data_IF_321186232353
#
_entry.id   IF_321186232353
#
_cell.length_a   1.000
_cell.length_b   1.000
_cell.length_c   1.000
_cell.angle_alpha   90.00
_cell.angle_beta   90.00
_cell.angle_gamma   90.00
#
_symmetry.space_group_name_H-M   'P 1'
#
loop_
_entity.id
_entity.type
_entity.pdbx_description
1 polymer ?
#
# COMPACT_ATOMS: atom_id res chain seq x y z
N UNK A 1 -66.93 -27.12 5.35
CA UNK A 1 -65.69 -25.60 6.02
C UNK A 1 -64.68 -26.32 6.87
N UNK A 2 -63.29 -25.68 6.88
CA UNK A 2 -62.70 -24.93 5.74
C UNK A 2 -61.70 -25.83 5.34
N UNK A 3 -61.68 -25.89 4.03
CA UNK A 3 -60.48 -24.67 2.78
C UNK A 3 -59.55 -24.97 3.00
N UNK A 4 -58.70 -24.96 2.38
CA UNK A 4 -57.32 -24.93 1.96
C UNK A 4 -57.50 -23.73 0.30
N UNK A 5 -56.39 -22.80 -0.10
CA UNK A 5 -54.75 -22.81 0.49
C UNK A 5 -54.25 -21.49 0.15
N UNK A 6 -52.76 -21.59 0.41
CA UNK A 6 -51.38 -20.85 -0.68
C UNK A 6 -51.24 -19.71 0.26
N UNK A 7 -49.84 -20.04 -0.42
CA UNK A 7 -48.80 -19.27 -0.46
C UNK A 7 -48.31 -18.17 -0.33
N UNK A 8 -47.38 -17.83 0.23
CA UNK A 8 -46.99 -16.43 0.92
C UNK A 8 -45.55 -16.34 0.97
N UNK A 9 -44.92 -16.17 -0.41
CA UNK A 9 -43.27 -15.66 -0.07
C UNK A 9 -42.90 -14.33 1.12
N UNK A 10 -42.13 -14.92 1.21
CA UNK A 10 -41.29 -13.44 2.37
C UNK A 10 -39.76 -14.24 2.32
N UNK A 11 -38.69 -13.98 2.10
CA UNK A 11 -37.83 -13.02 2.54
C UNK A 11 -36.72 -12.73 1.47
N UNK A 12 -36.66 -11.57 0.75
CA UNK A 12 -35.45 -10.64 0.32
C UNK A 12 -34.79 -9.78 1.61
N UNK A 13 -34.42 -10.97 2.32
CA UNK A 13 -32.94 -10.26 3.18
C UNK A 13 -31.47 -9.63 2.81
N UNK A 14 -31.84 -8.48 2.29
CA UNK A 14 -30.64 -7.68 1.42
C UNK A 14 -29.74 -7.89 2.58
N UNK A 15 -28.40 -8.37 2.18
CA UNK A 15 -27.54 -8.25 3.59
C UNK A 15 -26.86 -7.25 3.28
N UNK A 16 -27.25 -5.74 4.20
CA UNK A 16 -26.57 -4.58 4.34
C UNK A 16 -25.01 -5.02 5.07
N UNK A 17 -24.14 -4.67 3.61
CA UNK A 17 -22.54 -4.66 3.93
C UNK A 17 -22.29 -3.46 5.23
N UNK A 18 -22.04 -4.01 6.34
CA UNK A 18 -21.67 -3.29 7.38
C UNK A 18 -19.81 -2.73 6.91
N UNK A 19 -19.70 -1.64 6.24
CA UNK A 19 -18.24 -0.93 6.13
C UNK A 19 -18.29 -0.53 8.07
N UNK A 20 -16.97 -1.04 8.38
CA UNK A 20 -16.73 -0.64 9.65
C UNK A 20 -15.42 0.24 9.19
N UNK A 21 -15.90 1.74 9.29
CA UNK A 21 -14.87 2.93 9.26
C UNK A 21 -14.29 2.90 11.04
N UNK A 22 -13.77 2.47 11.66
CA UNK A 22 -13.68 3.02 12.97
C UNK A 22 -12.90 4.75 12.95
N UNK A 23 -14.15 5.42 12.96
CA UNK A 23 -13.45 7.28 13.19
C UNK A 23 -13.23 7.15 14.48
N UNK A 24 -11.75 7.36 14.25
CA UNK A 24 -11.24 8.02 15.41
C UNK A 24 -11.01 9.21 15.29
N UNK A 25 -11.98 9.79 15.08
CA UNK A 25 -11.93 11.80 15.42
C UNK A 25 -13.44 12.07 16.28
N UNK A 26 -13.05 12.59 17.52
CA UNK A 26 -13.73 12.97 18.45
C UNK A 26 -13.56 14.84 17.90
N UNK A 27 -14.53 15.04 17.30
CA UNK A 27 -14.98 16.04 16.59
C UNK A 27 -16.45 16.33 15.88
N UNK A 28 -17.76 16.71 16.61
CA UNK A 28 -18.95 16.93 15.55
C UNK A 28 -18.87 17.42 14.61
N UNK A 29 -18.61 16.74 13.35
CA UNK A 29 -19.30 17.86 12.25
C UNK A 29 -20.64 16.99 11.56
N UNK A 30 -21.23 17.59 10.42
CA UNK A 30 -22.41 17.39 10.05
C UNK A 30 -22.18 16.39 8.48
N UNK A 31 -23.08 15.88 8.35
CA UNK A 31 -23.16 14.70 7.75
C UNK A 31 -23.71 14.43 6.77
N UNK A 32 -23.97 16.29 6.25
CA UNK A 32 -24.26 16.45 4.75
C UNK A 32 -23.43 16.62 4.05
N UNK A 33 -22.74 15.86 3.38
CA UNK A 33 -22.09 16.42 1.87
C UNK A 33 -20.87 15.17 1.46
N UNK A 34 -21.29 13.78 1.74
CA UNK A 34 -20.65 13.22 0.63
C UNK A 34 -21.33 12.50 -0.53
N UNK A 35 -20.76 13.09 -1.78
CA UNK A 35 -21.33 13.15 -3.05
C UNK A 35 -21.23 11.72 -3.47
N UNK A 36 -22.11 11.06 -3.83
CA UNK A 36 -21.96 9.49 -4.35
C UNK A 36 -21.34 9.45 -5.02
N UNK A 37 -20.10 8.74 -4.77
CA UNK A 37 -19.30 8.18 -5.33
C UNK A 37 -19.59 7.06 -6.37
N UNK A 38 -20.24 6.92 -7.76
CA UNK A 38 -20.84 5.87 -8.20
C UNK A 38 -19.74 4.48 -8.20
N UNK A 39 -19.84 3.36 -8.00
CA UNK A 39 -19.33 1.96 -8.19
C UNK A 39 -19.41 1.83 -9.44
N UNK A 40 -18.27 1.86 -9.96
CA UNK A 40 -17.84 1.08 -11.58
C UNK A 40 -17.95 -0.27 -11.62
N UNK A 41 -17.46 -0.89 -10.97
CA UNK A 41 -17.55 -2.46 -10.70
C UNK A 41 -16.08 -2.69 -11.23
N UNK A 42 -15.54 -1.85 -11.90
CA UNK A 42 -14.30 -2.15 -12.77
C UNK A 42 -12.84 -2.30 -11.47
N UNK A 43 -12.96 -1.97 -10.47
CA UNK A 43 -12.08 -1.94 -9.87
C UNK A 43 -11.69 -3.20 -8.58
N UNK A 44 -12.47 -4.37 -9.39
CA UNK A 44 -12.32 -5.17 -8.55
C UNK A 44 -13.11 -5.36 -6.61
N UNK A 45 -13.70 -4.38 -6.49
CA UNK A 45 -13.65 -4.30 -4.73
C UNK A 45 -14.84 -5.28 -4.42
N UNK A 46 -15.56 -5.42 -5.40
CA UNK A 46 -16.70 -6.18 -5.04
C UNK A 46 -16.62 -7.51 -5.24
N UNK A 47 -16.36 -8.61 -3.52
CA UNK A 47 -16.34 -9.68 -3.59
C UNK A 47 -17.16 -10.65 -4.88
N UNK A 48 -18.37 -10.21 -4.52
CA UNK A 48 -19.38 -11.35 -5.08
C UNK A 48 -19.44 -11.00 -6.84
N UNK A 49 -18.70 -9.78 -7.39
CA UNK A 49 -18.55 -9.69 -8.58
C UNK A 49 -17.11 -9.95 -9.28
N UNK A 50 -16.35 -10.22 -8.26
CA UNK A 50 -14.81 -10.60 -8.40
C UNK A 50 -14.70 -11.87 -9.55
N UNK A 51 -13.99 -11.61 -10.42
CA UNK A 51 -13.85 -12.62 -11.63
C UNK A 51 -12.94 -13.78 -11.14
N UNK A 52 -12.81 -14.54 -10.29
CA UNK A 52 -12.61 -16.00 -9.55
C UNK A 52 -11.54 -16.71 -10.66
N UNK A 53 -12.83 -16.86 -12.48
CA UNK A 53 -12.27 -17.39 -13.14
C UNK A 53 -11.13 -17.15 -13.82
N UNK A 54 -10.69 -15.83 -13.33
CA UNK A 54 -9.38 -15.49 -13.70
C UNK A 54 -8.19 -15.35 -13.12
N UNK A 55 -8.50 -16.11 -12.38
CA UNK A 55 -7.21 -16.40 -10.87
C UNK A 55 -6.50 -17.32 -11.58
N UNK A 56 -4.91 -17.28 -11.77
CA UNK A 56 -4.15 -18.31 -12.16
C UNK A 56 -3.44 -19.08 -10.93
N UNK A 57 -3.44 -20.23 -10.54
CA UNK A 57 -2.13 -20.43 -10.00
C UNK A 57 -0.84 -21.11 -11.52
N UNK A 58 -0.06 -20.50 -10.69
CA UNK A 58 1.18 -20.18 -10.98
C UNK A 58 2.28 -21.39 -10.68
N UNK A 59 2.01 -20.80 -9.37
CA UNK A 59 3.37 -21.76 -8.54
C UNK A 59 2.73 -22.37 -7.20
N UNK A 60 3.49 -23.93 -7.03
CA UNK A 60 2.86 -24.79 -5.75
C UNK A 60 2.68 -23.38 -4.59
N UNK A 61 1.65 -23.80 -3.69
CA UNK A 61 1.41 -22.62 -2.25
C UNK A 61 2.84 -22.92 -1.84
N UNK A 62 2.96 -21.37 -1.34
CA UNK A 62 4.29 -21.30 -0.37
C UNK A 62 5.00 -21.54 -0.75
N UNK A 63 5.06 -21.59 -2.59
CA UNK A 63 7.02 -21.75 -3.17
C UNK A 63 8.14 -20.14 -2.91
N UNK A 64 7.50 -19.27 -2.34
CA UNK A 64 8.06 -17.87 -1.85
C UNK A 64 8.29 -17.87 -0.47
N UNK A 65 7.85 -18.69 0.30
CA UNK A 65 7.83 -19.11 1.44
C UNK A 65 7.93 -17.95 2.46
N UNK A 66 6.65 -17.72 2.94
CA UNK A 66 6.77 -16.16 3.79
C UNK A 66 7.26 -16.09 5.37
N UNK A 67 8.22 -15.19 5.64
CA UNK A 67 8.99 -15.33 7.10
C UNK A 67 7.73 -14.71 8.02
N UNK A 68 8.02 -15.65 8.96
CA UNK A 68 7.05 -15.71 10.28
C UNK A 68 8.09 -15.08 11.22
N UNK A 69 7.19 -14.15 11.80
CA UNK A 69 8.21 -13.36 13.10
C UNK A 69 9.89 -12.99 12.92
N UNK A 70 10.31 -12.74 11.89
CA UNK A 70 11.48 -12.62 11.98
C UNK A 70 12.37 -11.96 12.76
N UNK A 71 13.89 -12.37 12.73
CA UNK A 71 14.56 -11.60 14.07
C UNK A 71 15.29 -10.35 13.40
N UNK A 72 15.89 -9.25 14.15
CA UNK A 72 15.65 -7.93 13.88
C UNK A 72 16.71 -7.38 14.32
N UNK A 73 17.86 -6.94 14.19
CA UNK A 73 19.08 -5.86 14.48
C UNK A 73 19.02 -4.68 13.71
N UNK A 74 19.78 -3.80 14.56
CA UNK A 74 19.84 -2.08 14.54
C UNK A 74 20.43 -2.25 13.19
N UNK A 75 20.13 -1.15 12.63
CA UNK A 75 21.08 -0.84 11.48
C UNK A 75 22.21 -0.33 11.15
N UNK A 76 22.75 -0.03 12.63
CA UNK A 76 24.05 -0.16 12.48
C UNK A 76 25.13 -1.64 12.39
N UNK A 77 24.61 -2.79 12.53
CA UNK A 77 25.04 -3.86 12.90
C UNK A 77 25.51 -4.94 12.10
N UNK A 78 26.59 -5.47 12.33
CA UNK A 78 27.11 -6.17 10.80
C UNK A 78 26.37 -6.89 10.07
N UNK A 79 25.45 -7.84 10.69
CA UNK A 79 24.28 -8.70 10.37
C UNK A 79 23.28 -7.08 9.68
N UNK A 80 23.45 -5.96 9.23
CA UNK A 80 22.85 -5.64 8.17
C UNK A 80 23.82 -5.01 6.73
N UNK A 81 24.66 -5.98 6.83
CA UNK A 81 25.50 -4.77 5.95
C UNK A 81 25.36 -5.93 4.44
N UNK A 82 24.42 -7.16 4.43
CA UNK A 82 23.95 -7.93 3.41
C UNK A 82 23.56 -6.51 2.28
N UNK A 83 22.52 -5.24 3.05
CA UNK A 83 21.87 -4.52 2.25
C UNK A 83 23.33 -3.22 1.96
N UNK A 84 22.96 -2.55 0.62
CA UNK A 84 23.87 -1.44 0.05
C UNK A 84 22.73 -0.37 0.30
N UNK A 85 23.15 0.69 0.50
CA UNK A 85 22.61 2.09 0.56
C UNK A 85 22.15 2.24 -0.65
N UNK A 86 22.02 1.62 -2.07
CA UNK A 86 21.14 2.03 -3.03
C UNK A 86 19.86 1.00 -3.13
N UNK A 87 20.01 0.11 -2.65
CA UNK A 87 18.65 -0.83 -2.55
C UNK A 87 17.59 -0.32 -1.59
N UNK A 88 16.69 -0.31 -2.36
CA UNK A 88 15.42 -0.44 -1.68
C UNK A 88 14.37 -0.67 -0.66
N UNK A 89 14.24 -0.22 0.30
CA UNK A 89 13.49 -1.10 1.57
C UNK A 89 12.23 -0.52 1.44
N UNK A 90 10.46 -1.41 1.97
CA UNK A 90 9.61 -1.01 2.79
C UNK A 90 9.64 -0.60 4.36
N UNK A 91 9.91 0.76 5.09
CA UNK A 91 9.83 0.85 6.09
C UNK A 91 9.06 1.47 6.80
N UNK A 92 8.36 0.95 8.19
CA UNK A 92 7.49 0.93 8.63
C UNK A 92 7.68 1.80 10.29
N UNK A 93 7.18 2.56 10.54
CA UNK A 93 7.30 3.10 11.84
C UNK A 93 5.99 3.45 12.51
N UNK A 94 6.31 2.29 13.69
CA UNK A 94 4.54 2.21 14.35
C UNK A 94 4.70 2.38 16.00
N UNK A 95 4.06 3.17 16.25
CA UNK A 95 4.11 3.24 18.09
C UNK A 95 5.95 3.37 18.67
N UNK A 96 6.51 4.20 17.87
CA UNK A 96 7.57 4.47 18.38
C UNK A 96 8.98 3.65 17.43
N UNK A 97 8.51 2.44 17.26
CA UNK A 97 9.60 1.71 16.72
C UNK A 97 9.34 1.47 15.28
N UNK A 98 10.74 1.43 14.77
CA UNK A 98 11.21 1.97 12.84
C UNK A 98 11.70 0.61 12.78
N UNK A 99 11.06 -0.01 11.65
CA UNK A 99 11.46 -1.51 10.88
C UNK A 99 12.12 -1.00 9.21
N UNK A 100 12.68 -1.76 8.93
CA UNK A 100 12.85 -2.00 7.49
C UNK A 100 13.04 -3.41 6.78
N UNK A 101 12.09 -3.13 5.87
CA UNK A 101 12.42 -4.43 5.03
C UNK A 101 12.65 -4.71 3.57
N UNK A 102 13.91 -5.29 3.34
CA UNK A 102 14.37 -4.77 2.32
C UNK A 102 13.92 -5.65 0.61
N UNK A 103 14.09 -4.65 -0.21
CA UNK A 103 13.04 -5.47 -1.55
C UNK A 103 13.86 -6.60 -2.05
N UNK A 104 15.28 -6.90 -1.86
CA UNK A 104 15.91 -7.71 -2.35
C UNK A 104 15.66 -9.12 -1.65
N UNK A 105 15.07 -9.30 -0.32
CA UNK A 105 14.51 -10.32 0.82
C UNK A 105 13.09 -10.79 0.07
N UNK A 106 12.50 -9.33 0.13
CA UNK A 106 11.04 -9.49 -0.25
C UNK A 106 10.84 -9.92 -2.14
N UNK A 107 11.55 -10.11 -2.59
CA UNK A 107 11.56 -10.26 -4.26
C UNK A 107 11.05 -12.25 -3.98
N UNK A 108 11.85 -12.57 -2.80
CA UNK A 108 12.23 -14.15 -2.73
C UNK A 108 11.08 -14.40 -1.63
N UNK A 109 10.83 -13.67 -0.70
CA UNK A 109 9.32 -14.18 0.36
C UNK A 109 8.19 -13.76 0.08
N UNK A 110 8.62 -12.56 -0.61
CA UNK A 110 7.00 -11.65 -0.86
C UNK A 110 6.40 -11.44 0.27
N UNK A 111 6.30 -12.10 1.54
CA UNK A 111 5.29 -11.82 2.55
C UNK A 111 5.73 -12.08 3.79
N UNK A 112 6.52 -11.25 4.79
CA UNK A 112 6.88 -10.92 6.21
C UNK A 112 5.80 -11.00 7.38
N UNK A 113 5.64 -11.83 8.05
CA UNK A 113 4.66 -11.26 8.90
C UNK A 113 4.89 -10.80 10.32
N UNK A 114 4.98 -9.68 10.32
CA UNK A 114 6.01 -9.11 12.03
C UNK A 114 4.94 -8.59 12.73
N UNK A 115 5.50 -8.13 14.02
CA UNK A 115 5.17 -7.20 14.79
C UNK A 115 5.99 -5.52 15.18
N UNK A 116 5.34 -4.73 14.64
CA UNK A 116 5.91 -3.58 15.45
C UNK A 116 5.06 -2.52 16.46
N UNK A 117 6.19 -2.34 17.21
CA UNK A 117 5.67 -1.62 18.54
C UNK A 117 4.08 -2.33 19.27
N UNK A 118 4.39 -3.39 19.29
CA UNK A 118 3.34 -4.75 19.77
C UNK A 118 1.86 -5.02 18.67
N UNK A 119 1.89 -4.19 17.60
CA UNK A 119 0.91 -4.35 16.41
C UNK A 119 1.63 -5.22 15.64
N UNK A 120 0.59 -6.34 15.41
CA UNK A 120 0.89 -7.26 14.31
C UNK A 120 0.49 -6.59 12.67
N UNK A 121 1.23 -7.07 11.65
CA UNK A 121 1.55 -6.43 10.56
C UNK A 121 1.80 -7.29 9.38
N UNK A 122 1.48 -7.53 8.29
CA UNK A 122 1.95 -8.32 7.28
C UNK A 122 2.68 -6.80 6.74
N UNK A 123 4.31 -7.76 5.83
CA UNK A 123 4.60 -6.53 4.95
C UNK A 123 4.62 -7.31 3.43
N UNK A 124 4.30 -6.89 2.45
CA UNK A 124 4.21 -7.52 1.17
C UNK A 124 4.31 -7.32 -0.08
N UNK A 125 5.38 -7.76 -0.76
CA UNK A 125 6.14 -7.13 -2.03
C UNK A 125 5.59 -8.60 -3.35
N UNK A 126 4.91 -7.24 -4.21
CA UNK A 126 4.82 -8.75 -5.47
C UNK A 126 5.73 -8.00 -6.50
N UNK A 127 6.39 -8.74 -6.86
CA UNK A 127 7.90 -8.54 -8.03
C UNK A 127 7.29 -8.59 -9.34
N UNK A 128 5.62 -9.62 -9.46
CA UNK A 128 5.31 -8.94 -10.78
C UNK A 128 4.69 -7.42 -11.29
N UNK A 129 4.08 -7.61 -10.05
CA UNK A 129 3.57 -5.95 -10.13
C UNK A 129 4.09 -4.84 -9.56
N UNK A 130 5.39 -4.79 -9.46
CA UNK A 130 6.31 -3.99 -8.51
C UNK A 130 5.46 -2.86 -6.64
N UNK A 131 4.88 -4.21 -6.77
CA UNK A 131 3.62 -3.62 -5.23
C UNK A 131 3.99 -4.29 -4.26
N UNK A 132 4.73 -2.84 -3.14
CA UNK A 132 4.93 -3.25 -1.92
C UNK A 132 3.38 -2.80 -1.23
N UNK A 133 3.22 -3.32 -0.06
CA UNK A 133 2.08 -3.09 0.64
C UNK A 133 1.94 -3.53 1.77
N UNK A 134 1.69 -2.87 3.13
CA UNK A 134 1.83 -2.72 3.92
C UNK A 134 0.49 -3.18 5.14
N UNK A 135 -0.53 -4.09 5.29
CA UNK A 135 -1.34 -4.66 6.12
C UNK A 135 -1.29 -4.24 7.64
N UNK A 136 -2.37 -4.31 8.11
CA UNK A 136 -2.82 -4.28 9.57
C UNK A 136 -2.84 -5.80 10.09
N UNK A 137 -2.66 -6.65 10.40
CA UNK A 137 -2.42 -7.80 10.95
C UNK A 137 -3.44 -8.41 11.75
N UNK A 138 -4.43 -7.20 11.81
CA UNK A 138 -5.63 -7.80 13.06
C UNK A 138 -7.02 -7.88 12.90
N UNK A 139 -7.66 -8.77 13.10
CA UNK A 139 -9.30 -8.67 12.58
C UNK A 139 -10.16 -8.04 14.34
N UNK A 140 -10.88 -7.25 14.11
CA UNK A 140 -11.35 -6.73 15.00
C UNK A 140 -11.91 -7.29 15.68
N UNK A 141 -11.84 -7.49 16.82
CA UNK A 141 -12.71 -8.25 18.54
C UNK A 141 -12.25 -9.36 18.67
N UNK A 142 -11.42 -10.45 17.92
CA UNK A 142 -10.74 -11.53 18.16
C UNK A 142 -9.27 -11.56 18.28
N UNK A 143 -8.76 -12.60 19.06
CA UNK A 143 -6.75 -12.22 19.49
C UNK A 143 -6.32 -12.85 18.75
N UNK A 144 -7.01 -13.27 17.29
CA UNK A 144 -6.16 -14.34 16.48
C UNK A 144 -5.82 -13.02 15.28
N UNK A 145 -4.19 -12.82 15.80
CA UNK A 145 -3.59 -11.93 14.76
C UNK A 145 -3.71 -12.70 13.09
N UNK A 146 -3.69 -12.06 11.96
CA UNK A 146 -3.56 -12.30 10.97
C UNK A 146 -2.55 -12.80 10.36
N UNK A 147 -2.21 -14.37 9.91
CA UNK A 147 -1.02 -14.24 9.40
C UNK A 147 -1.02 -15.14 7.81
N UNK A 148 -0.26 -13.87 6.93
CA UNK A 148 -0.08 -14.40 5.40
C UNK A 148 0.62 -15.18 5.01
N UNK A 149 0.52 -16.34 4.17
CA UNK A 149 1.43 -16.98 3.34
C UNK A 149 0.96 -16.64 1.91
N UNK A 150 1.74 -17.27 1.13
CA UNK A 150 1.57 -17.13 -0.34
C UNK A 150 0.76 -18.49 -1.17
N UNK A 151 0.08 -17.75 -1.74
CA UNK A 151 -1.39 -18.74 -2.27
C UNK A 151 -0.53 -19.86 -3.56
N UNK A 152 0.16 -19.25 -4.18
CA UNK A 152 0.94 -19.87 -5.55
C UNK A 152 0.37 -19.30 -6.48
N UNK A 153 -1.29 -18.62 -6.32
CA UNK A 153 -2.42 -18.22 -7.41
C UNK A 153 -2.28 -16.34 -7.19
N UNK A 154 -2.23 -15.74 -8.50
CA UNK A 154 -2.53 -14.61 -9.46
C UNK A 154 -3.79 -14.19 -9.81
N UNK A 155 -4.01 -13.15 -9.30
CA UNK A 155 -4.82 -12.08 -10.30
C UNK A 155 -4.64 -10.78 -10.91
N UNK A 156 -4.27 -10.65 -12.08
CA UNK A 156 -3.66 -9.47 -12.88
C UNK A 156 -1.93 -9.43 -12.77
N UNK A 157 -1.08 -10.84 -12.57
CA UNK A 157 -0.03 -10.98 -12.17
C UNK A 157 0.39 -10.50 -10.61
N UNK A 158 -0.64 -10.20 -9.97
CA UNK A 158 -0.34 -9.67 -8.45
C UNK A 158 -0.56 -10.67 -7.34
N UNK A 159 -0.19 -10.79 -6.65
CA UNK A 159 -0.03 -11.84 -5.56
C UNK A 159 -1.31 -12.11 -5.11
N UNK A 160 -1.62 -13.16 -4.72
CA UNK A 160 -3.24 -13.48 -3.94
C UNK A 160 -2.28 -14.07 -2.21
N UNK A 161 -2.67 -13.60 -1.31
CA UNK A 161 -1.97 -13.81 -0.15
C UNK A 161 -3.64 -14.91 0.46
N UNK A 162 -2.63 -16.08 1.02
CA UNK A 162 -4.03 -16.78 1.99
C UNK A 162 -3.61 -16.68 4.09
N UNK A 163 -5.11 -16.74 4.21
CA UNK A 163 -4.43 -16.65 5.79
C UNK A 163 -3.89 -18.02 6.33
N UNK A 164 -3.09 -17.86 6.92
CA UNK A 164 -2.37 -19.16 7.76
C UNK A 164 -3.25 -20.21 8.42
N UNK A 165 -4.06 -18.99 9.47
CA UNK A 165 -4.90 -20.00 10.43
C UNK A 165 -6.37 -20.30 9.98
N UNK A 166 -6.66 -20.03 8.37
CA UNK A 166 -7.70 -20.17 7.23
C UNK A 166 -7.19 -20.25 6.19
N UNK A 167 -7.53 -21.33 5.85
CA UNK A 167 -6.74 -21.70 4.07
C UNK A 167 -8.15 -21.35 3.16
N UNK A 168 -9.08 -21.16 3.46
CA UNK A 168 -10.43 -20.64 2.89
C UNK A 168 -10.13 -19.44 2.26
N UNK A 169 -9.28 -18.52 2.95
CA UNK A 169 -9.44 -17.21 3.06
C UNK A 169 -8.41 -16.76 2.21
N UNK A 170 -9.01 -15.64 0.99
CA UNK A 170 -7.81 -15.58 0.19
C UNK A 170 -7.93 -13.77 0.10
N UNK A 171 -6.62 -13.12 -0.16
CA UNK A 171 -7.07 -11.34 0.03
C UNK A 171 -5.64 -11.63 -1.71
N UNK A 172 -6.33 -10.79 -2.44
CA UNK A 172 -5.25 -10.44 -3.60
C UNK A 172 -4.88 -8.75 -2.97
N UNK A 173 -3.39 -8.69 -3.35
CA UNK A 173 -3.16 -7.66 -2.58
C UNK A 173 -3.48 -6.07 -3.14
N UNK A 174 -3.86 -6.04 -4.08
CA UNK A 174 -3.85 -4.54 -4.76
C UNK A 174 -4.97 -4.33 -4.04
N UNK A 175 -6.24 -5.28 -4.08
CA UNK A 175 -7.84 -4.69 -3.66
C UNK A 175 -7.99 -4.94 -2.07
N UNK A 176 -6.75 -5.27 -1.53
CA UNK A 176 -6.63 -5.08 0.21
C UNK A 176 -8.04 -6.10 0.39
N UNK A 177 -8.63 -6.66 -0.13
CA UNK A 177 -10.45 -6.91 0.25
C UNK A 177 -10.25 -8.53 -0.03
N UNK A 178 -11.24 -9.11 1.04
CA UNK A 178 -10.97 -10.54 1.13
C UNK A 178 -12.28 -11.29 -0.05
N UNK A 179 -11.94 -12.04 -1.10
CA UNK A 179 -12.40 -12.45 -1.74
C UNK A 179 -13.02 -14.23 -1.58
N UNK A 180 -12.70 -14.52 -0.33
CA UNK A 180 -13.53 -16.38 -0.42
C UNK A 180 -13.43 -16.22 1.29
N UNK A 181 -13.57 -17.47 1.51
CA UNK A 181 -14.18 -17.84 3.14
C UNK A 181 -14.69 -16.85 3.64
N UNK A 182 -14.66 -16.95 5.45
CA UNK A 182 -15.70 -16.17 5.74
C UNK A 182 -15.52 -14.69 6.24
N UNK A 183 -13.96 -14.46 5.24
CA UNK A 183 -13.56 -13.25 5.42
C UNK A 183 -14.20 -12.34 3.83
N UNK A 184 -15.14 -12.56 2.93
CA UNK A 184 -15.12 -12.51 2.18
C UNK A 184 -15.72 -11.19 2.27
N UNK A 185 -15.02 -10.17 1.34
CA UNK A 185 -15.40 -8.69 1.57
C UNK A 185 -14.99 -7.97 2.82
N UNK A 186 -13.95 -8.28 3.13
CA UNK A 186 -13.24 -7.52 4.49
C UNK A 186 -12.32 -7.10 3.79
N UNK A 187 -12.25 -5.92 4.39
CA UNK A 187 -11.14 -4.93 3.86
C UNK A 187 -9.70 -4.85 4.88
N UNK A 188 -8.35 -5.27 4.05
CA UNK A 188 -7.45 -5.05 5.03
C UNK A 188 -7.00 -3.49 5.17
N UNK A 189 -7.15 -2.59 6.27
CA UNK A 189 -6.10 -1.57 6.86
C UNK A 189 -4.38 -1.34 6.46
N UNK A 190 -4.35 -0.85 5.95
CA UNK A 190 -2.75 0.07 5.63
C UNK A 190 -2.46 0.26 6.30
N UNK A 191 -1.62 0.72 7.39
CA UNK A 191 -0.51 1.06 8.35
C UNK A 191 0.63 2.22 7.49
N UNK A 192 0.27 3.27 7.74
CA UNK A 192 1.58 4.01 7.20
C UNK A 192 2.73 3.46 7.07
N UNK A 193 3.64 3.35 5.88
CA UNK A 193 4.75 3.33 5.67
C UNK A 193 5.63 3.77 4.26
N UNK A 194 7.20 3.53 4.13
CA UNK A 194 7.76 4.51 3.22
C UNK A 194 8.66 3.52 2.50
N UNK A 195 8.22 3.73 1.03
CA UNK A 195 9.42 2.84 0.04
C UNK A 195 10.59 3.76 -0.34
N UNK A 196 11.61 3.50 0.19
CA UNK A 196 12.72 4.72 0.00
C UNK A 196 13.91 3.58 -0.34
N UNK A 197 15.47 4.63 -0.28
CA UNK A 197 16.63 3.66 -0.77
C UNK A 197 16.93 3.57 1.19
N UNK A 198 17.55 2.51 1.11
CA UNK A 198 18.08 2.26 2.25
C UNK A 198 18.74 3.15 3.27
N UNK A 199 19.63 3.65 2.42
CA UNK A 199 20.89 5.21 2.67
C UNK A 199 19.64 6.11 3.53
N UNK A 200 18.37 6.91 2.48
CA UNK A 200 17.58 7.86 2.91
C UNK A 200 16.84 7.15 3.82
N UNK A 201 16.56 6.08 4.18
CA UNK A 201 15.57 5.42 5.35
C UNK A 201 16.34 5.36 6.88
N UNK A 202 17.87 5.34 6.93
CA UNK A 202 18.61 5.48 7.31
C UNK A 202 18.90 6.47 7.92
N UNK A 203 18.64 7.73 7.53
CA UNK A 203 18.70 9.11 7.65
C UNK A 203 17.39 9.78 7.71
N UNK A 204 16.45 9.05 7.81
CA UNK A 204 15.36 9.33 8.48
C UNK A 204 14.97 8.85 9.88
N UNK A 205 15.51 7.72 10.25
CA UNK A 205 15.57 7.08 11.20
C UNK A 205 16.53 6.21 11.59
N UNK A 206 17.29 6.36 12.25
CA UNK A 206 18.54 6.17 12.80
C UNK A 206 19.14 5.37 13.40
N UNK A 207 17.91 5.09 14.37
CA UNK A 207 17.89 3.87 15.19
C UNK A 207 17.09 2.82 14.71
N UNK A 208 16.51 2.52 13.31
CA UNK A 208 15.57 1.94 13.25
C UNK A 208 16.79 0.50 13.12
N UNK A 209 15.09 -0.55 13.24
CA UNK A 209 16.02 -1.93 13.11
C UNK A 209 15.52 -2.59 11.71
N UNK A 210 16.24 -3.26 11.13
CA UNK A 210 16.35 -4.24 10.08
C UNK A 210 15.99 -5.55 10.02
N UNK A 211 15.61 -6.48 9.35
CA UNK A 211 15.20 -8.18 9.07
C UNK A 211 16.67 -8.33 9.44
N UNK A 212 16.81 -9.29 9.77
CA UNK A 212 18.58 -10.21 10.25
C UNK A 212 18.01 -10.81 8.90
N UNK A 213 19.98 -11.17 8.49
CA UNK A 213 19.81 -12.45 7.39
C UNK A 213 20.01 -13.37 8.33
N UNK A 214 20.31 -13.46 9.29
CA UNK A 214 20.00 -14.66 10.41
C UNK A 214 18.39 -15.39 11.01
N UNK A 215 17.67 -14.95 10.06
CA UNK A 215 16.38 -15.09 10.28
C UNK A 215 15.92 -16.66 9.94
N UNK A 216 15.27 -17.80 10.82
CA UNK A 216 14.34 -18.29 10.62
C UNK A 216 13.64 -18.16 8.92
N UNK A 217 14.36 -19.07 8.19
CA UNK A 217 13.67 -19.35 7.01
C UNK A 217 13.99 -18.25 5.45
N UNK A 218 15.34 -17.52 6.42
CA UNK A 218 16.08 -16.82 5.02
C UNK A 218 17.01 -17.55 4.88
N UNK A 219 17.39 -16.98 3.19
CA UNK A 219 18.66 -17.90 2.44
C UNK A 219 19.83 -17.04 3.04
N UNK A 220 20.75 -17.54 2.40
CA UNK A 220 22.62 -16.92 2.75
C UNK A 220 22.52 -15.21 2.14
N UNK A 221 22.87 -14.64 2.33
CA UNK A 221 22.61 -13.13 1.46
C UNK A 221 23.44 -13.17 0.60
N UNK A 222 24.31 -13.97 -0.29
CA UNK A 222 24.76 -14.02 -1.44
C UNK A 222 23.46 -14.12 -2.45
N UNK A 223 22.79 -14.97 -1.99
CA UNK A 223 21.29 -15.45 -3.09
C UNK A 223 20.25 -14.16 -3.45
N UNK A 224 20.21 -13.08 -2.20
CA UNK A 224 19.27 -11.74 -2.50
C UNK A 224 19.81 -10.79 -2.94
N UNK A 225 21.75 -10.83 -3.44
CA UNK A 225 21.80 -9.98 -4.61
C UNK A 225 22.05 -10.61 -6.13
N UNK A 226 21.42 -11.71 -5.85
CA UNK A 226 20.84 -12.30 -7.45
C UNK A 226 19.37 -11.73 -7.57
N UNK A 227 18.95 -10.84 -8.64
CA UNK A 227 17.38 -10.50 -8.90
C UNK A 227 16.55 -11.92 -9.31
N UNK A 228 15.53 -12.46 -8.81
CA UNK A 228 15.35 -14.02 -9.06
C UNK A 228 14.05 -14.14 -10.51
N UNK A 229 13.47 -12.93 -10.97
CA UNK A 229 12.91 -12.82 -11.99
C UNK A 229 13.69 -12.63 -13.40
N UNK A 230 15.04 -12.53 -13.47
CA UNK A 230 15.46 -12.39 -14.90
C UNK A 230 15.71 -10.86 -15.35
N UNK A 231 15.47 -11.39 -16.54
CA UNK A 231 15.09 -10.24 -17.76
C UNK A 231 13.82 -9.51 -17.43
N UNK A 232 13.14 -10.38 -16.45
CA UNK A 232 11.53 -9.40 -16.29
C UNK A 232 12.15 -8.04 -15.21
N UNK A 233 13.00 -7.62 -14.62
CA UNK A 233 13.35 -6.57 -14.33
C UNK A 233 13.55 -5.54 -15.94
N UNK A 234 13.46 -5.37 -16.92
CA UNK A 234 13.47 -4.78 -17.75
C UNK A 234 12.02 -3.97 -17.93
N UNK A 235 12.51 -2.51 -17.77
CA UNK A 235 11.01 -1.64 -17.45
C UNK A 235 10.04 -1.73 -18.74
N UNK A 236 10.73 -2.20 -20.00
CA UNK A 236 9.80 -2.20 -21.34
C UNK A 236 9.20 -3.78 -21.75
N UNK A 237 9.82 -4.54 -20.58
CA UNK A 237 8.83 -5.85 -20.22
C UNK A 237 7.52 -5.61 -19.59
N UNK A 238 6.42 -6.30 -20.40
CA UNK A 238 5.00 -6.30 -20.13
C UNK A 238 5.01 -6.93 -18.93
N UNK A 239 3.37 -7.63 -18.62
CA UNK A 239 3.04 -8.40 -17.68
C UNK A 239 3.45 -9.85 -18.04
N UNK A 240 3.78 -10.81 -17.49
CA UNK A 240 4.31 -11.84 -17.42
C UNK A 240 2.96 -12.87 -18.08
N UNK A 241 2.12 -12.55 -17.72
CA UNK A 241 1.01 -13.36 -17.80
C UNK A 241 -0.27 -12.64 -18.09
N UNK A 242 -1.28 -13.14 -19.19
CA UNK A 242 -2.08 -12.21 -19.10
C UNK A 242 -3.40 -11.11 -18.24
N UNK A 243 -3.38 -10.07 -18.55
CA UNK A 243 -4.10 -9.35 -17.78
C UNK A 243 -6.00 -9.54 -18.29
N UNK A 244 -6.50 -9.16 -17.44
CA UNK A 244 -7.90 -8.99 -17.17
C UNK A 244 -8.72 -7.51 -16.78
N UNK A 245 -9.23 -6.72 -17.14
CA UNK A 245 -9.43 -6.95 -18.62
C UNK A 245 -8.21 -6.57 -19.74
N UNK A 246 -8.56 -7.05 -21.00
CA UNK A 246 -6.92 -6.81 -21.37
C UNK A 246 -6.43 -5.33 -21.19
N UNK A 247 -5.25 -5.29 -21.48
CA UNK A 247 -4.27 -4.22 -21.23
C UNK A 247 -4.73 -3.02 -22.27
N UNK A 248 -4.70 -3.07 -23.34
CA UNK A 248 -4.96 -3.17 -24.83
C UNK A 248 -6.03 -2.04 -24.75
N UNK A 249 -7.24 -2.72 -24.04
CA UNK A 249 -8.63 -1.94 -24.12
C UNK A 249 -8.55 -0.62 -22.69
N UNK A 250 -7.52 -0.44 -22.31
CA UNK A 250 -7.33 0.80 -21.37
C UNK A 250 -6.59 1.88 -22.06
N UNK A 251 -7.42 2.91 -22.42
CA UNK A 251 -6.70 4.12 -22.85
C UNK A 251 -5.33 4.70 -22.70
N UNK A 252 -5.27 4.35 -21.49
CA UNK A 252 -3.72 4.62 -20.09
C UNK A 252 -2.78 4.09 -20.82
N UNK A 253 -2.63 2.59 -21.40
CA UNK A 253 -1.43 2.10 -21.73
C UNK A 253 -0.11 2.19 -22.21
N UNK A 254 -0.40 3.21 -23.02
CA UNK A 254 0.67 3.82 -23.93
C UNK A 254 1.29 5.34 -23.59
N UNK A 255 1.05 5.33 -22.01
CA UNK A 255 1.23 7.09 -21.90
C UNK A 255 2.56 6.50 -21.58
N UNK A 256 3.24 5.58 -20.54
CA UNK A 256 4.16 5.73 -19.96
C UNK A 256 4.85 3.85 -19.83
N UNK A 257 5.78 3.64 -19.69
CA UNK A 257 6.70 2.30 -20.03
C UNK A 257 5.79 1.62 -19.54
N UNK A 258 5.77 -0.43 -19.41
CA UNK A 258 4.93 -0.40 -18.85
C UNK A 258 5.00 -0.95 -16.90
N UNK A 259 6.42 -0.58 -17.07
CA UNK A 259 7.00 -0.98 -15.14
C UNK A 259 7.52 0.45 -15.03
N UNK A 260 6.55 1.47 -15.67
CA UNK A 260 7.46 2.96 -15.04
C UNK A 260 6.43 2.70 -13.22
N UNK A 261 7.72 3.12 -12.82
CA UNK A 261 7.02 2.99 -11.11
C UNK A 261 5.92 4.27 -11.13
N UNK A 262 5.13 4.11 -10.84
CA UNK A 262 3.94 4.55 -9.89
C UNK A 262 3.08 4.56 -8.91
N UNK A 263 3.22 6.05 -8.07
CA UNK A 263 3.02 6.13 -6.82
C UNK A 263 1.30 6.43 -6.72
N UNK A 264 0.68 5.63 -6.41
CA UNK A 264 -0.62 5.95 -6.36
C UNK A 264 -1.76 5.77 -5.05
N UNK A 265 -2.92 6.71 -4.96
CA UNK A 265 -3.59 6.56 -3.70
C UNK A 265 -5.14 6.30 -4.57
N UNK A 266 -5.47 5.79 -3.89
CA UNK A 266 -7.46 5.65 -3.52
C UNK A 266 -8.04 5.31 -2.31
N UNK A 267 -9.29 6.40 -2.66
CA UNK A 267 -9.87 5.62 -1.45
C UNK A 267 -11.55 4.96 -2.57
N UNK A 268 -11.86 3.69 -1.65
CA UNK A 268 -12.68 3.05 -2.35
C UNK A 268 -12.46 2.72 -3.77
N UNK A 269 -13.35 3.32 -4.50
CA UNK A 269 -13.11 3.68 -6.42
C UNK A 269 -12.47 4.84 -6.57
N UNK A 270 -12.15 5.58 -6.19
CA UNK A 270 -11.39 6.85 -6.12
C UNK A 270 -10.38 6.36 -6.51
N UNK A 271 -9.46 6.57 -7.35
CA UNK A 271 -8.31 6.34 -7.47
C UNK A 271 -7.09 7.14 -8.09
N UNK A 272 -6.19 7.53 -8.07
CA UNK A 272 -5.24 8.66 -8.56
C UNK A 272 -3.86 8.09 -8.76
N UNK A 273 -3.19 7.94 -10.24
CA UNK A 273 -1.86 7.55 -10.20
C UNK A 273 -0.81 9.29 -10.59
N UNK A 274 0.24 8.68 -9.95
CA UNK A 274 1.62 9.89 -10.11
C UNK A 274 2.99 8.54 -10.49
N UNK A 275 2.48 9.03 -12.25
CA UNK A 275 3.61 8.23 -12.40
C UNK A 275 5.15 9.27 -12.20
N UNK A 276 6.14 8.49 -11.36
CA UNK A 276 7.56 9.47 -11.59
C UNK A 276 7.97 10.00 -12.65
N UNK A 277 7.82 9.87 -13.80
CA UNK A 277 8.01 11.28 -14.77
C UNK A 277 7.49 12.52 -14.62
N UNK A 278 6.42 12.41 -14.54
CA UNK A 278 5.07 13.48 -14.10
C UNK A 278 5.64 14.08 -13.03
N UNK A 279 6.34 13.73 -12.01
CA UNK A 279 6.25 14.63 -10.73
C UNK A 279 8.25 15.36 -10.60
N UNK A 280 9.17 15.21 -11.33
CA UNK A 280 10.50 15.66 -11.38
C UNK A 280 11.45 14.92 -10.44
N UNK A 281 12.31 15.79 -10.01
CA UNK A 281 13.18 15.67 -8.97
C UNK A 281 12.63 15.54 -7.65
N UNK A 282 12.14 16.51 -7.39
CA UNK A 282 11.38 17.13 -5.90
C UNK A 282 10.29 17.76 -6.55
N UNK A 283 8.96 17.00 -5.78
CA UNK A 283 7.21 17.83 -5.58
C UNK A 283 6.68 18.01 -4.44
N UNK A 284 6.12 19.54 -4.62
CA UNK A 284 5.14 19.26 -2.99
C UNK A 284 3.76 19.62 -3.97
N UNK A 285 2.78 18.70 -4.11
CA UNK A 285 2.13 18.54 -5.19
C UNK A 285 0.44 18.24 -4.18
N UNK A 286 -0.52 19.90 -4.59
CA UNK A 286 -1.67 19.64 -3.82
C UNK A 286 -3.01 19.43 -4.41
N UNK A 287 -3.51 18.81 -4.00
CA UNK A 287 -4.90 17.97 -5.08
C UNK A 287 -5.59 17.44 -3.87
N UNK A 288 -6.71 17.27 -4.73
CA UNK A 288 -7.84 16.32 -4.29
C UNK A 288 -8.62 15.18 -5.18
N UNK A 289 -8.93 14.16 -4.06
CA UNK A 289 -9.08 12.95 -4.80
C UNK A 289 -10.18 12.46 -3.90
N UNK A 290 -11.46 11.72 -4.25
CA UNK A 290 -12.97 11.52 -3.80
C UNK A 290 -13.12 12.07 -2.51
N UNK A 291 -13.00 14.09 -2.97
CA UNK A 291 -13.57 14.69 -2.11
C UNK A 291 -12.48 15.03 -1.09
N UNK A 292 -11.01 14.40 -0.66
CA UNK A 292 -10.40 14.58 0.03
C UNK A 292 -9.57 15.39 -0.37
N UNK A 293 -8.98 16.33 0.53
CA UNK A 293 -7.63 17.40 -0.02
C UNK A 293 -6.02 16.32 0.14
N UNK A 294 -5.66 16.55 -0.76
CA UNK A 294 -4.46 15.43 -0.39
C UNK A 294 -3.14 16.23 -0.73
N UNK A 295 -2.16 16.19 -0.27
CA UNK A 295 -0.61 16.48 -0.46
C UNK A 295 0.11 15.03 -1.23
N UNK A 296 1.02 15.17 -1.85
CA UNK A 296 1.92 14.39 -2.52
C UNK A 296 2.94 15.05 -2.32
N UNK A 297 4.40 13.98 -1.64
CA UNK A 297 5.63 14.77 -1.45
C UNK A 297 6.41 13.64 -2.16
N UNK A 298 7.19 13.85 -3.21
CA UNK A 298 7.68 13.56 -3.79
C UNK A 298 9.30 13.96 -4.22
N UNK A 299 10.09 12.43 -3.46
CA UNK A 299 11.79 12.96 -3.96
C UNK A 299 12.55 11.56 -4.52
N UNK A 300 12.36 11.90 -5.72
CA UNK A 300 12.87 11.20 -7.07
C UNK A 300 14.51 10.73 -6.45
N UNK A 301 15.85 11.57 -6.21
CA UNK A 301 16.86 10.74 -6.18
C UNK A 301 16.80 9.69 -4.92
N UNK A 302 15.83 9.44 -4.33
CA UNK A 302 15.67 8.46 -2.91
C UNK A 302 13.77 7.83 -3.58
N UNK A 303 13.53 7.82 -4.68
CA UNK A 303 12.31 6.93 -4.91
C UNK A 303 11.40 6.84 -3.78
N UNK A 304 11.20 8.39 -3.03
CA UNK A 304 10.13 8.34 -1.66
C UNK A 304 8.68 9.19 -2.07
N UNK A 305 7.96 8.20 -2.51
CA UNK A 305 6.76 8.70 -2.12
C UNK A 305 6.42 8.90 -1.14
N UNK A 306 4.95 9.99 -0.61
CA UNK A 306 4.45 10.09 0.75
C UNK A 306 3.48 10.75 0.73
N UNK A 307 1.66 10.82 0.86
CA UNK A 307 0.67 11.44 1.06
C UNK A 307 0.08 11.51 2.16
N UNK A 308 -0.52 12.98 2.58
CA UNK A 308 -0.56 14.08 3.58
C UNK A 308 -2.04 14.25 3.48
N UNK A 309 -3.13 14.40 4.33
CA UNK A 309 -4.30 15.07 4.32
C UNK A 309 -4.07 16.19 4.32
N UNK A 310 -4.70 16.98 3.69
CA UNK A 310 -4.27 18.73 3.95
C UNK A 310 -5.24 19.30 4.89
N UNK A 311 -6.35 18.56 4.75
CA UNK A 311 -7.50 19.00 6.24
C UNK A 311 -6.56 18.91 7.35
N UNK A 312 -7.01 19.89 8.23
CA UNK A 312 -6.39 20.05 9.60
C UNK A 312 -7.11 21.05 9.97
N UNK A 313 -7.78 20.26 11.28
CA UNK A 313 -8.99 21.12 12.25
C UNK A 313 -10.23 21.55 11.18
N UNK A 314 -10.43 22.87 11.28
CA UNK A 314 -11.35 23.27 10.45
C UNK A 314 -10.81 23.97 8.70
N UNK A 315 -9.51 23.51 8.51
CA UNK A 315 -8.89 24.37 7.51
C UNK A 315 -8.28 23.47 6.64
N UNK A 316 -8.14 24.22 5.10
CA UNK A 316 -7.50 23.14 4.21
C UNK A 316 -6.21 23.47 4.04
N UNK A 317 -4.86 22.97 4.30
CA UNK A 317 -3.70 23.51 3.92
C UNK A 317 -2.81 23.43 2.57
N UNK A 318 -2.68 24.70 2.62
CA UNK A 318 -1.83 24.78 0.28
C UNK A 318 -0.25 24.81 0.90
N UNK A 319 0.32 23.48 0.46
CA UNK A 319 1.79 23.44 0.95
C UNK A 319 2.43 24.26 -0.72
N UNK A 320 3.57 24.79 -0.16
CA UNK A 320 4.58 25.30 -1.34
C UNK A 320 6.06 24.39 -0.53
N UNK A 321 6.54 24.41 -2.05
CA UNK A 321 7.86 23.95 -1.52
C UNK A 321 8.73 24.93 -0.77
N UNK A 322 9.67 24.65 -0.49
CA UNK A 322 10.77 25.95 0.23
C UNK A 322 12.14 25.12 0.09
N UNK A 323 13.59 25.50 0.13
CA UNK A 323 14.85 25.16 0.81
C UNK A 323 14.79 24.57 1.85
N UNK A 324 15.39 23.75 2.25
CA UNK A 324 15.71 22.81 3.26
C UNK A 324 16.49 23.31 4.30
N UNK A 325 16.30 23.85 4.78
CA UNK A 325 17.28 23.89 6.31
C UNK A 325 17.83 23.13 7.03
N UNK A 326 17.64 21.74 6.65
CA UNK A 326 18.01 20.76 7.83
C UNK A 326 18.91 19.68 6.27
N UNK A 327 19.81 18.95 7.00
CA UNK A 327 20.90 17.79 6.67
C UNK A 327 19.99 16.75 6.06
N UNK A 328 18.79 16.48 6.60
CA UNK A 328 18.04 15.32 6.77
C UNK A 328 17.51 15.10 5.56
N UNK A 329 16.24 16.23 4.87
CA UNK A 329 15.74 16.49 4.04
C UNK A 329 16.58 17.52 3.12
N UNK A 330 16.04 17.05 1.81
CA UNK A 330 16.39 17.93 0.53
C UNK A 330 15.33 19.21 0.41
N UNK A 331 14.47 18.99 0.71
CA UNK A 331 13.44 20.25 0.58
C UNK A 331 12.61 20.48 1.67
N UNK A 332 11.51 21.56 2.31
CA UNK A 332 10.55 21.73 3.43
C UNK A 332 9.83 21.76 2.57
N UNK A 333 8.22 21.66 3.27
CA UNK A 333 6.85 22.40 3.23
C UNK A 333 6.65 23.40 3.48
N UNK A 334 6.39 24.47 3.09
CA UNK A 334 4.99 25.60 4.36
C UNK A 334 4.27 25.58 3.59
N UNK A 335 2.74 25.39 4.62
CA UNK A 335 1.30 26.00 4.66
C UNK A 335 1.54 27.43 4.51
N UNK A 336 0.32 27.66 3.53
CA UNK A 336 -0.03 28.99 2.93
C UNK A 336 -1.00 29.97 4.16
N UNK A 337 -1.46 28.94 5.00
CA UNK A 337 -2.66 29.38 5.81
C UNK A 337 -1.82 29.90 7.49
N UNK A 338 -0.62 28.96 8.04
CA UNK A 338 -0.14 29.28 9.08
C UNK A 338 1.65 30.13 9.10
N UNK A 339 1.61 29.87 7.66
CA UNK A 339 3.21 29.92 7.67
C UNK A 339 3.90 28.60 8.45
N UNK A 340 3.33 27.57 9.03
CA UNK A 340 4.15 26.77 9.73
C UNK A 340 5.14 25.85 8.74
N UNK A 341 6.72 25.93 8.89
CA UNK A 341 7.48 24.25 7.95
C UNK A 341 7.47 23.30 8.53
N UNK A 342 7.09 22.27 7.56
CA UNK A 342 6.98 21.03 7.82
C UNK A 342 8.55 19.84 7.17
N UNK A 343 8.46 19.28 7.50
CA UNK A 343 9.41 17.74 7.22
C UNK A 343 9.19 17.19 6.04
N UNK A 344 9.43 16.06 5.51
CA UNK A 344 9.01 15.27 4.25
C UNK A 344 8.13 14.10 5.21
N UNK A 345 8.31 13.96 6.76
CA UNK A 345 7.74 13.11 7.41
C UNK A 345 5.85 13.67 8.33
N UNK A 346 5.97 14.87 7.28
CA UNK A 346 4.48 15.86 7.63
C UNK A 346 4.67 16.07 9.25
N UNK A 347 5.84 16.21 9.88
CA UNK A 347 5.68 16.99 11.12
C UNK A 347 6.26 18.53 11.44
N UNK A 348 5.16 19.45 11.87
CA UNK A 348 5.66 20.74 11.81
C UNK A 348 6.87 20.91 12.91
N UNK A 349 7.99 21.45 12.13
CA UNK A 349 9.28 21.92 13.07
C UNK A 349 9.65 23.49 13.45
N UNK A 350 8.52 24.15 12.56
CA UNK A 350 8.67 25.78 13.34
C UNK A 350 7.18 26.34 12.59
N UNK A 351 7.01 27.33 12.96
CA UNK A 351 5.86 28.26 13.38
C UNK A 351 4.29 27.74 14.39
N UNK A 352 3.29 28.20 13.98
CA UNK A 352 2.03 27.80 15.13
C UNK A 352 1.70 26.83 14.86
N UNK A 353 2.02 25.93 14.54
CA UNK A 353 1.60 24.37 14.22
C UNK A 353 3.22 23.61 14.52
N UNK A 354 3.83 23.90 14.94
CA UNK A 354 4.84 22.92 15.70
C UNK A 354 4.52 21.73 16.87
N UNK A 355 5.27 20.82 15.95
CA UNK A 355 5.21 19.80 16.99
C UNK A 355 3.83 18.87 16.72
N UNK A 356 3.12 19.45 15.92
CA UNK A 356 1.99 18.54 15.11
C UNK A 356 2.49 17.46 13.82
N UNK A 357 1.69 16.63 13.87
CA UNK A 357 2.19 15.70 12.61
C UNK A 357 0.76 16.06 11.60
N UNK A 358 1.15 15.58 10.05
CA UNK A 358 0.14 15.63 9.38
C UNK A 358 -0.66 14.14 9.71
N UNK A 359 -1.67 14.38 8.66
CA UNK A 359 -2.24 12.23 8.94
C UNK A 359 -1.67 12.19 7.67
N UNK A 360 -1.21 10.50 7.48
CA UNK A 360 -1.04 9.89 6.79
C UNK A 360 -1.58 9.71 5.64
N UNK A 361 -2.23 9.83 4.55
CA UNK A 361 -2.29 9.15 3.52
C UNK A 361 -2.14 7.91 3.29
N UNK A 362 -2.48 6.95 2.81
CA UNK A 362 -2.33 5.78 2.76
C UNK A 362 -1.85 5.60 1.10
N UNK A 363 -0.85 5.03 0.44
CA UNK A 363 -0.40 5.07 -1.25
C UNK A 363 0.76 4.16 -0.78
N UNK A 364 0.64 3.90 -2.45
CA UNK A 364 1.88 2.86 -2.72
C UNK A 364 1.91 2.63 -3.97
N UNK A 365 2.91 2.03 -4.52
CA UNK A 365 3.85 2.20 -5.64
C UNK A 365 3.16 0.60 -6.20
N UNK A 366 3.59 1.14 -7.50
CA UNK A 366 2.97 -0.39 -8.36
C UNK A 366 3.40 -0.20 -9.90
N UNK A 367 3.97 -0.85 -10.47
CA UNK A 367 4.38 -0.74 -12.06
C UNK A 367 2.77 -0.13 -12.74
N UNK A 368 3.03 0.53 -14.01
CA UNK A 368 2.20 1.16 -14.91
C UNK A 368 0.97 0.08 -14.96
N UNK A 369 1.25 -0.38 -15.65
CA UNK A 369 0.50 -1.68 -16.49
C UNK A 369 -0.25 -2.27 -15.25
N UNK A 370 0.38 -2.18 -13.96
CA UNK A 370 -0.37 -3.17 -12.85
C UNK A 370 -1.39 -2.12 -12.18
N UNK A 371 -1.33 -0.87 -12.05
CA UNK A 371 -1.92 0.13 -11.61
C UNK A 371 -3.47 0.37 -12.67
N UNK A 372 -2.84 0.47 -13.83
CA UNK A 372 -4.12 0.83 -14.48
C UNK A 372 -5.12 -0.50 -14.68
N UNK A 373 -4.38 -1.45 -14.69
CA UNK A 373 -5.48 -2.63 -14.61
C UNK A 373 -6.15 -2.74 -13.45
N UNK A 374 -5.83 -2.65 -11.78
CA UNK A 374 -6.42 -3.10 -11.00
C UNK A 374 -7.52 -1.66 -10.78
N UNK A 375 -7.30 -0.26 -11.55
CA UNK A 375 -7.84 1.27 -10.95
C UNK A 375 -8.31 1.37 -12.44
N UNK A 376 -9.36 0.91 -13.11
CA UNK A 376 -9.15 1.50 -14.68
C UNK A 376 -9.44 2.87 -14.81
N UNK A 377 -10.00 3.00 -13.67
CA UNK A 377 -10.83 4.48 -13.94
C UNK A 377 -10.02 5.81 -13.11
N UNK A 378 -8.69 5.27 -13.14
CA UNK A 378 -7.60 5.67 -12.28
C UNK A 378 -7.65 7.53 -12.85
N UNK A 379 -7.86 8.13 -12.45
CA UNK A 379 -7.23 9.77 -12.81
C UNK A 379 -5.52 9.52 -12.53
N UNK A 380 -4.75 10.17 -13.52
CA UNK A 380 -3.59 10.37 -13.73
C UNK A 380 -3.56 11.78 -13.62
N UNK A 381 -2.43 11.69 -12.57
CA UNK A 381 -1.73 13.45 -12.55
C UNK A 381 -0.93 13.90 -13.80
N UNK A 382 -1.07 15.07 -14.25
CA UNK A 382 -0.34 16.36 -15.00
C UNK A 382 -0.09 17.71 -13.83
N UNK A 383 1.59 17.79 -14.64
CA UNK A 383 1.78 19.20 -13.95
C UNK A 383 1.31 19.90 -14.77
#
# INVERSE_FOLDING_TARGET
>A
MPTDPENGSDSSGGRTFKTVLQDNAAGGADSSRVGSVAFTGRNFLNPLTFPHDRIESVYEKDATRALIDPRFVPAASAEARYISDDDLVIGVRLNGISKAYPHKMAWYHQIVNDRIGGQPISVTFSPLTGSGIVFAAWSGGAINRLKFGASGELFNNNLIMYDLNDDQIRYPQMTHTGISGVRAGWVLNTPPFIETTWRYWKQLYPDSFVISINTPGAFDASVYNVYPYGSYRDPESGPRFAVFPRLEDNPLVGLFSPKEMTFGIRFLEAAKAYPAPTLGEEAVINDALGGKSIAVVWYGAEQMAVAFSRDYGQRTLVFDRIPSTSQTYPFMLRDRETLTTWDLKGRAIAGPLKDSVLQRIPGHNAFWFAWITFWQDTEVYED
#
